data_IF_094154128126
#
_entry.id   IF_094154128126
#
_cell.length_a   1.000
_cell.length_b   1.000
_cell.length_c   1.000
_cell.angle_alpha   90.00
_cell.angle_beta   90.00
_cell.angle_gamma   90.00
#
_symmetry.space_group_name_H-M   'P 1'
#
loop_
_entity.id
_entity.type
_entity.pdbx_description
1 polymer ?
#
# COMPACT_ATOMS: atom_id res chain seq x y z
N UNK A 1 22.47 -7.55 -5.17
CA UNK A 1 21.66 -8.75 -5.07
C UNK A 1 20.06 -7.70 -5.76
N UNK A 2 19.26 -7.99 -6.37
CA UNK A 2 18.05 -7.08 -6.75
C UNK A 2 17.17 -7.26 -5.81
N UNK A 3 16.39 -6.23 -5.29
CA UNK A 3 15.36 -6.68 -4.51
C UNK A 3 14.24 -7.42 -4.93
N UNK A 4 13.88 -7.90 -4.42
CA UNK A 4 12.66 -8.85 -4.77
C UNK A 4 11.45 -8.07 -4.82
N UNK A 5 10.52 -7.03 -5.80
CA UNK A 5 9.61 -6.99 -5.46
C UNK A 5 8.13 -8.04 -5.36
N UNK A 6 7.63 -7.45 -3.87
CA UNK A 6 6.60 -7.96 -3.24
C UNK A 6 5.18 -7.15 -3.34
N UNK A 7 4.21 -7.86 -3.89
CA UNK A 7 3.45 -7.23 -4.28
C UNK A 7 1.92 -7.82 -3.57
N UNK A 8 1.40 -6.93 -2.33
CA UNK A 8 0.40 -7.77 -1.67
C UNK A 8 -0.61 -7.43 -2.01
N UNK A 9 -1.98 -8.16 -1.55
CA UNK A 9 -3.39 -7.63 -1.86
C UNK A 9 -3.58 -6.63 -0.67
N UNK A 10 -4.59 -5.82 -0.95
CA UNK A 10 -5.17 -5.04 0.25
C UNK A 10 -5.87 -5.92 1.37
N UNK A 11 -6.09 -6.90 1.66
CA UNK A 11 -6.75 -7.61 2.47
C UNK A 11 -5.48 -8.54 3.23
N UNK A 12 -4.32 -8.89 2.27
CA UNK A 12 -3.36 -8.84 3.14
C UNK A 12 -2.23 -8.29 4.09
N UNK A 13 -2.27 -6.57 3.19
CA UNK A 13 -1.85 -5.75 3.80
C UNK A 13 -2.30 -5.38 4.74
N UNK A 14 -3.84 -5.32 5.13
CA UNK A 14 -4.32 -5.33 6.32
C UNK A 14 -4.31 -6.44 7.13
N UNK A 15 -4.04 -7.65 7.21
CA UNK A 15 -4.07 -8.84 8.10
C UNK A 15 -2.47 -8.10 8.62
N UNK A 16 -1.68 -7.65 8.00
CA UNK A 16 -0.01 -7.87 8.46
C UNK A 16 -0.18 -6.49 8.91
N UNK A 17 -0.54 -5.52 8.56
CA UNK A 17 -0.33 -4.18 9.04
C UNK A 17 -1.26 -3.49 10.46
N UNK A 18 -2.73 -4.19 10.51
CA UNK A 18 -3.82 -4.28 11.33
C UNK A 18 -4.50 -3.02 10.99
N UNK A 19 -4.07 -2.32 9.90
CA UNK A 19 -4.27 -1.26 8.84
C UNK A 19 -6.19 -1.49 8.52
N UNK A 20 -7.45 -1.09 8.43
CA UNK A 20 -8.25 -1.55 7.71
C UNK A 20 -8.45 -1.36 6.71
N UNK A 21 -8.63 -2.45 5.97
CA UNK A 21 -8.84 -2.69 4.60
C UNK A 21 -9.89 -1.74 3.81
N UNK A 22 -10.87 -0.67 4.24
CA UNK A 22 -11.35 0.62 3.74
C UNK A 22 -10.34 1.55 3.96
N UNK A 23 -9.47 1.76 4.84
CA UNK A 23 -8.37 3.02 4.65
C UNK A 23 -7.34 2.74 3.43
N UNK A 24 -6.66 1.70 3.53
CA UNK A 24 -6.08 1.32 2.69
C UNK A 24 -6.65 0.88 1.23
N UNK A 25 -7.61 1.04 1.28
CA UNK A 25 -8.25 0.97 -0.44
C UNK A 25 -8.72 2.51 -0.71
N UNK A 26 -9.09 3.77 0.16
CA UNK A 26 -9.12 4.84 0.20
C UNK A 26 -8.09 5.45 0.03
N UNK A 27 -6.36 4.94 0.68
CA UNK A 27 -5.15 5.76 -0.15
C UNK A 27 -5.10 5.17 -1.53
N UNK A 28 -5.35 4.20 -1.79
CA UNK A 28 -5.30 3.31 -3.19
C UNK A 28 -6.13 4.64 -4.07
N UNK A 29 -7.19 5.02 -3.86
CA UNK A 29 -7.93 6.02 -4.63
C UNK A 29 -7.61 7.35 -4.47
N UNK A 30 -7.62 7.78 -3.41
CA UNK A 30 -6.85 8.55 -3.56
C UNK A 30 -5.12 8.87 -4.23
N UNK A 31 -4.72 8.04 -4.64
CA UNK A 31 -3.48 8.19 -4.90
C UNK A 31 -2.47 8.26 -4.18
N UNK A 32 -2.48 8.08 -2.58
CA UNK A 32 -1.51 8.23 -1.86
C UNK A 32 -0.28 6.75 -1.50
N UNK A 33 -0.73 5.30 -1.48
CA UNK A 33 0.15 4.74 -1.75
C UNK A 33 0.46 4.16 -3.19
N UNK A 34 1.52 3.66 -3.47
CA UNK A 34 2.48 3.07 -4.43
C UNK A 34 1.17 1.94 -4.95
N UNK A 35 0.57 1.82 -5.51
CA UNK A 35 -0.24 0.48 -5.97
C UNK A 35 -0.52 -0.04 -7.91
N UNK A 36 -1.20 -0.57 -8.09
CA UNK A 36 -1.06 -1.54 -9.35
C UNK A 36 -2.46 -1.97 -9.48
N UNK A 37 -3.47 -1.82 -10.44
CA UNK A 37 -4.98 -2.88 -10.34
C UNK A 37 -4.67 -3.85 -11.47
N UNK A 38 -4.97 -4.89 -10.92
CA UNK A 38 -5.19 -5.95 -11.55
C UNK A 38 -6.70 -6.52 -11.87
N UNK A 39 -7.04 -6.35 -12.84
CA UNK A 39 -8.28 -6.59 -12.99
C UNK A 39 -9.53 -5.46 -11.65
N UNK A 40 -10.55 -6.79 -10.49
CA UNK A 40 -11.00 -5.89 -9.99
C UNK A 40 -10.40 -5.64 -8.41
N UNK A 41 -8.53 -5.94 -8.38
CA UNK A 41 -7.97 -6.15 -7.11
C UNK A 41 -6.85 -5.27 -7.16
N UNK A 42 -6.38 -4.52 -5.71
CA UNK A 42 -5.63 -3.28 -5.66
C UNK A 42 -4.56 -4.46 -4.96
N UNK A 43 -3.34 -4.17 -5.99
CA UNK A 43 -2.20 -5.10 -5.31
C UNK A 43 -1.39 -3.63 -4.75
N UNK A 44 -0.75 -3.45 -3.81
CA UNK A 44 0.15 -2.48 -3.18
C UNK A 44 2.00 -3.29 -3.43
N UNK A 45 2.49 -2.47 -3.00
CA UNK A 45 4.09 -2.36 -2.94
C UNK A 45 4.26 -2.22 -1.53
N UNK A 46 4.71 -3.47 -1.18
CA UNK A 46 4.94 -3.79 0.23
C UNK A 46 5.62 -2.80 0.92
N UNK A 47 6.88 -2.67 0.49
CA UNK A 47 8.24 -1.49 0.87
C UNK A 47 7.53 -0.17 1.01
N UNK A 48 7.14 -0.05 -0.02
CA UNK A 48 6.68 1.30 -0.39
C UNK A 48 4.75 1.57 0.47
N UNK A 49 4.62 0.60 1.37
CA UNK A 49 4.14 0.93 1.90
C UNK A 49 4.27 0.92 3.55
N UNK A 50 5.26 0.02 3.67
CA UNK A 50 6.06 0.29 5.32
C UNK A 50 6.64 1.45 5.05
N UNK A 51 7.37 1.96 4.41
CA UNK A 51 7.59 3.43 4.29
C UNK A 51 7.09 4.35 4.80
N UNK A 52 5.41 4.24 3.83
CA UNK A 52 4.65 5.69 4.53
C UNK A 52 3.76 5.28 5.75
N UNK A 53 3.72 4.16 5.70
CA UNK A 53 3.07 3.63 7.72
C UNK A 53 4.07 4.47 8.77
N UNK A 54 5.52 3.99 8.49
CA UNK A 54 6.73 4.74 9.06
C UNK A 54 6.65 6.24 8.87
N UNK A 55 6.97 6.88 7.97
CA UNK A 55 7.30 8.39 8.13
C UNK A 55 5.64 9.08 7.77
N UNK A 56 5.10 8.52 7.75
CA UNK A 56 3.73 9.18 7.57
C UNK A 56 3.40 10.18 6.30
N UNK A 57 2.08 10.69 6.06
CA UNK A 57 1.71 11.40 4.83
C UNK A 57 3.08 12.15 4.52
N UNK A 58 4.03 12.27 3.91
CA UNK A 58 4.83 13.48 3.12
C UNK A 58 4.34 15.17 3.18
N UNK A 59 4.43 15.84 4.31
CA UNK A 59 4.27 17.16 4.36
C UNK A 59 4.24 17.91 2.71
N UNK A 60 3.22 17.99 2.11
CA UNK A 60 3.43 18.65 0.81
C UNK A 60 3.87 19.88 0.74
N UNK A 61 4.92 19.88 -0.05
CA UNK A 61 5.10 21.75 -0.88
C UNK A 61 3.84 22.01 -1.60
#
# INVERSE_FOLDING_TARGET
MGQEVKMVTLKEASSRTGVSYDWLRKMCINGKIAHIRAGNKYLLNWDRLVDYLNTGEPEGN
#
